data_IF_234513661688
#
_entry.id   IF_234513661688
#
_cell.length_a   1.000
_cell.length_b   1.000
_cell.length_c   1.000
_cell.angle_alpha   90.00
_cell.angle_beta   90.00
_cell.angle_gamma   90.00
#
_symmetry.space_group_name_H-M   'P 1'
#
loop_
_entity.id
_entity.type
_entity.pdbx_description
1 polymer ?
#
# COMPACT_ATOMS: atom_id res chain seq x y z
N UNK A 1 -22.44 6.29 3.27
CA UNK A 1 -22.36 6.65 1.92
C UNK A 1 -22.23 8.13 1.61
N UNK A 2 -22.87 9.25 2.09
CA UNK A 2 -23.17 10.50 2.17
C UNK A 2 -21.83 11.30 2.55
N UNK A 3 -21.61 11.04 3.48
CA UNK A 3 -20.06 11.14 4.47
C UNK A 3 -19.09 10.98 4.33
N UNK A 4 -18.42 9.73 3.11
CA UNK A 4 -17.71 9.62 1.94
C UNK A 4 -17.64 10.26 0.92
N UNK A 5 -18.20 10.56 0.72
CA UNK A 5 -18.40 11.79 -1.08
C UNK A 5 -18.17 13.05 -0.23
N UNK A 6 -18.99 13.87 0.67
CA UNK A 6 -18.24 14.55 1.61
C UNK A 6 -16.96 14.89 1.76
N UNK A 7 -16.69 13.88 2.37
CA UNK A 7 -15.02 14.29 3.10
C UNK A 7 -13.77 13.59 1.95
N UNK A 8 -14.38 12.90 0.47
CA UNK A 8 -13.74 13.07 -0.80
C UNK A 8 -14.10 14.79 -1.36
N UNK A 9 -14.71 15.29 -1.10
CA UNK A 9 -15.24 16.53 -1.71
C UNK A 9 -14.05 17.88 -1.11
N UNK A 10 -14.50 17.81 0.17
CA UNK A 10 -13.69 18.53 1.41
C UNK A 10 -12.38 18.67 1.16
N UNK A 11 -11.67 17.16 0.80
CA UNK A 11 -10.36 17.26 0.51
C UNK A 11 -9.87 17.78 -0.61
N UNK A 12 -10.95 17.96 -2.16
CA UNK A 12 -10.46 18.78 -3.34
C UNK A 12 -9.71 17.14 -3.89
N UNK A 13 -10.36 15.90 -3.69
CA UNK A 13 -9.71 14.82 -4.36
C UNK A 13 -10.80 15.31 -6.15
N UNK A 14 -9.92 14.90 -7.37
CA UNK A 14 -10.58 15.68 -8.18
C UNK A 14 -11.33 14.18 -8.84
N UNK A 15 -12.36 13.62 -8.02
CA UNK A 15 -13.07 12.69 -8.87
C UNK A 15 -14.33 13.43 -9.08
N UNK A 16 -14.90 13.49 -10.24
CA UNK A 16 -16.15 13.50 -10.60
C UNK A 16 -17.35 12.94 -9.65
N UNK A 17 -18.20 13.97 -9.47
CA UNK A 17 -19.61 13.26 -8.69
C UNK A 17 -20.52 12.27 -9.56
N UNK A 18 -20.65 12.14 -10.79
CA UNK A 18 -21.06 11.25 -11.86
C UNK A 18 -20.37 9.45 -11.53
N UNK A 19 -18.81 9.96 -10.93
CA UNK A 19 -17.96 8.23 -10.76
C UNK A 19 -18.48 7.80 -9.65
N UNK A 20 -18.15 9.00 -8.54
CA UNK A 20 -18.61 7.94 -7.23
C UNK A 20 -19.95 7.83 -7.12
N UNK A 21 -21.17 8.02 -7.80
CA UNK A 21 -22.18 7.70 -7.59
C UNK A 21 -22.57 6.42 -8.43
N UNK A 22 -21.67 6.30 -9.25
CA UNK A 22 -21.69 5.26 -10.13
C UNK A 22 -20.74 3.69 -9.51
N UNK A 23 -19.54 4.42 -8.78
CA UNK A 23 -19.09 3.56 -7.74
C UNK A 23 -19.83 2.92 -6.58
N UNK A 24 -20.44 4.02 -5.72
CA UNK A 24 -21.94 3.79 -4.85
C UNK A 24 -22.67 2.56 -5.53
N UNK A 25 -23.36 2.94 -6.74
CA UNK A 25 -24.61 1.98 -6.53
C UNK A 25 -23.57 0.34 -7.29
N UNK A 26 -22.42 0.30 -7.94
CA UNK A 26 -21.53 -1.17 -7.31
C UNK A 26 -20.77 -1.44 -6.88
N UNK A 27 -21.13 -0.62 -5.52
CA UNK A 27 -20.83 -0.91 -4.01
C UNK A 27 -19.23 -1.11 -3.95
N UNK A 28 -18.28 -0.55 -5.03
CA UNK A 28 -17.88 -0.43 -5.23
C UNK A 28 -16.46 0.80 -4.26
N UNK A 29 -17.59 1.58 -3.67
CA UNK A 29 -17.01 2.74 -2.83
C UNK A 29 -16.99 2.12 -1.33
N UNK A 30 -15.58 1.63 -1.23
CA UNK A 30 -15.56 1.07 0.39
C UNK A 30 -14.72 2.37 1.12
N UNK A 31 -14.48 1.68 2.34
CA UNK A 31 -13.96 3.37 3.09
C UNK A 31 -12.61 3.40 2.94
N UNK A 32 -11.61 1.96 3.06
CA UNK A 32 -10.40 2.23 2.01
C UNK A 32 -9.97 2.42 0.65
N UNK A 33 -11.41 2.44 -0.03
CA UNK A 33 -10.78 3.09 -1.07
C UNK A 33 -11.12 4.74 -0.61
N UNK A 34 -12.02 5.09 -0.15
CA UNK A 34 -12.55 6.49 0.11
C UNK A 34 -10.97 7.10 0.59
N UNK A 35 -10.15 6.26 1.64
CA UNK A 35 -9.57 6.43 2.12
C UNK A 35 -7.68 6.84 1.62
N UNK A 36 -7.97 5.67 0.89
CA UNK A 36 -6.46 5.84 -0.27
C UNK A 36 -7.14 6.77 -1.39
N UNK A 37 -7.38 6.92 -1.40
CA UNK A 37 -7.84 8.55 -3.11
C UNK A 37 -7.58 9.70 -2.01
N UNK A 38 -8.08 9.97 -0.93
CA UNK A 38 -7.29 10.80 -0.01
C UNK A 38 -6.03 11.36 0.26
N UNK A 39 -5.05 10.07 0.33
CA UNK A 39 -3.68 9.74 1.07
C UNK A 39 -3.00 10.19 -0.74
N UNK A 40 -3.64 9.36 -2.06
CA UNK A 40 -3.00 9.65 -3.01
C UNK A 40 -2.70 11.01 -3.48
N UNK A 41 -4.14 11.56 -3.34
CA UNK A 41 -4.10 13.39 -4.21
C UNK A 41 -3.25 13.69 -3.15
N UNK A 42 -3.12 13.53 -1.52
CA UNK A 42 -2.59 14.78 -0.71
C UNK A 42 -0.94 14.21 -0.71
N UNK A 43 -0.80 12.83 -1.08
CA UNK A 43 1.18 12.45 -1.28
C UNK A 43 1.79 12.82 -2.30
N UNK A 44 0.53 13.24 -3.62
CA UNK A 44 1.21 13.50 -5.03
C UNK A 44 1.13 12.18 -6.17
N UNK A 45 1.13 11.02 -4.92
CA UNK A 45 1.10 9.37 -5.88
C UNK A 45 0.44 9.72 -7.60
N UNK A 46 -0.27 10.43 -7.75
CA UNK A 46 -1.04 10.21 -8.61
C UNK A 46 -1.57 8.62 -10.03
N UNK A 47 -2.48 8.19 -8.44
CA UNK A 47 -2.94 6.85 -8.87
C UNK A 47 -4.22 7.01 -9.80
N UNK A 48 -4.67 6.14 -10.69
CA UNK A 48 -5.55 6.02 -11.15
C UNK A 48 -6.40 5.51 -10.51
N UNK A 49 -7.47 6.10 -10.30
CA UNK A 49 -9.14 5.89 -9.51
C UNK A 49 -9.59 4.53 -10.19
N UNK A 50 -9.41 4.08 -11.62
CA UNK A 50 -9.82 3.03 -11.88
C UNK A 50 -8.48 1.80 -11.50
N UNK A 51 -7.81 1.93 -11.45
CA UNK A 51 -6.78 0.60 -10.61
C UNK A 51 -6.88 0.39 -9.90
N UNK A 52 -7.28 1.75 -8.86
CA UNK A 52 -7.68 1.49 -7.32
C UNK A 52 -8.29 0.98 -7.27
N UNK A 53 -9.82 0.95 -7.41
CA UNK A 53 -11.39 0.46 -7.80
C UNK A 53 -11.00 -0.67 -7.74
N UNK A 54 -10.44 -1.36 -9.03
CA UNK A 54 -10.24 -2.84 -9.56
C UNK A 54 -9.41 -3.62 -8.89
N UNK A 55 -8.54 -2.74 -8.16
CA UNK A 55 -7.84 -3.71 -6.89
C UNK A 55 -8.46 -4.16 -5.77
N UNK A 56 -9.01 -2.85 -5.04
CA UNK A 56 -10.17 -2.92 -3.99
C UNK A 56 -10.85 -4.47 -4.46
N UNK A 57 -11.64 -4.01 -5.61
CA UNK A 57 -12.73 -5.30 -5.73
C UNK A 57 -12.22 -6.78 -5.81
N UNK A 58 -10.90 -6.59 -6.67
CA UNK A 58 -9.90 -8.00 -6.22
C UNK A 58 -9.77 -8.45 -5.17
N UNK A 59 -9.81 -7.64 -3.87
CA UNK A 59 -9.86 -8.16 -2.79
C UNK A 59 -8.53 -7.27 -1.92
N UNK A 60 -7.59 -6.55 -2.99
CA UNK A 60 -6.54 -6.18 -2.19
C UNK A 60 -6.68 -4.95 -1.54
N UNK A 61 -5.66 -4.64 -0.39
CA UNK A 61 -5.67 -3.43 0.43
C UNK A 61 -5.32 -2.09 -0.27
N UNK A 62 -5.97 -1.36 -1.10
CA UNK A 62 -6.09 -0.14 -1.45
C UNK A 62 -4.93 0.97 -0.49
N UNK A 63 -5.53 0.90 0.71
CA UNK A 63 -4.76 1.89 1.56
C UNK A 63 -3.44 1.92 1.85
N UNK A 64 -3.21 0.48 1.97
CA UNK A 64 -1.73 0.01 2.20
C UNK A 64 -1.05 0.07 0.98
N UNK A 65 -1.45 0.10 -0.09
CA UNK A 65 -1.11 -0.03 -1.36
C UNK A 65 -0.41 1.42 -1.72
N UNK A 66 -1.52 2.49 -1.37
CA UNK A 66 -1.56 3.62 -1.84
C UNK A 66 -0.27 4.43 -0.57
N UNK A 67 -0.27 4.01 0.55
CA UNK A 67 0.54 4.22 1.93
C UNK A 67 1.84 3.98 1.36
N UNK A 68 2.31 2.66 0.74
CA UNK A 68 3.62 2.15 0.45
C UNK A 68 3.94 2.97 -0.46
N UNK A 69 2.95 3.30 -1.75
CA UNK A 69 3.48 4.13 -2.50
C UNK A 69 3.69 5.90 -2.53
N UNK A 70 2.85 6.42 -1.57
CA UNK A 70 3.42 7.62 -0.90
C UNK A 70 4.96 7.22 -0.44
N UNK A 71 5.09 6.15 0.38
CA UNK A 71 6.37 6.20 1.11
C UNK A 71 7.70 6.42 0.02
N UNK A 72 7.51 5.56 -0.93
CA UNK A 72 8.06 5.25 -2.03
C UNK A 72 8.59 6.76 -2.49
N UNK A 73 7.43 7.72 -2.98
CA UNK A 73 7.01 9.27 -3.58
C UNK A 73 8.31 9.67 -3.22
N UNK A 74 8.03 9.88 -1.41
CA UNK A 74 8.63 10.60 -0.84
C UNK A 74 10.42 10.56 -0.69
N UNK A 75 10.56 9.76 -0.79
CA UNK A 75 12.64 8.82 -0.84
C UNK A 75 12.64 8.96 -2.77
N UNK A 76 12.20 9.66 -3.43
CA UNK A 76 12.19 9.96 -4.79
C UNK A 76 12.85 8.40 -5.57
N UNK A 77 12.19 7.06 -4.80
CA UNK A 77 12.56 5.82 -5.23
C UNK A 77 11.18 5.11 -6.49
N UNK A 78 11.83 4.85 -7.70
CA UNK A 78 11.76 3.96 -8.93
C UNK A 78 10.53 2.87 -8.35
N UNK A 79 10.03 2.82 -8.67
CA UNK A 79 8.94 1.48 -8.50
C UNK A 79 7.67 1.25 -9.79
N UNK A 80 7.43 0.18 -10.15
CA UNK A 80 6.45 -0.07 -10.82
C UNK A 80 5.06 -0.34 -10.30
N UNK A 81 3.73 0.34 -10.67
CA UNK A 81 2.47 0.07 -9.60
C UNK A 81 2.05 -1.20 -9.73
N UNK A 82 1.96 -2.05 -10.89
CA UNK A 82 1.38 -3.62 -10.81
C UNK A 82 2.36 -4.05 -9.82
N UNK A 83 3.77 -4.07 -9.33
CA UNK A 83 4.31 -4.60 -8.85
C UNK A 83 3.83 -4.36 -7.19
N UNK A 84 4.01 -3.50 -7.36
CA UNK A 84 3.03 -3.07 -5.67
C UNK A 84 1.92 -3.57 -5.39
N UNK A 85 1.07 -3.72 -5.99
CA UNK A 85 -0.24 -4.13 -6.24
C UNK A 85 0.13 -5.64 -6.44
N UNK A 86 1.01 -6.44 -7.02
CA UNK A 86 0.86 -7.98 -7.08
C UNK A 86 1.75 -8.07 -5.83
N UNK A 87 2.67 -7.03 -4.96
CA UNK A 87 3.15 -7.63 -3.33
C UNK A 87 1.83 -7.47 -2.27
N UNK A 88 1.04 -6.54 -2.83
CA UNK A 88 -0.45 -6.53 -1.89
C UNK A 88 -0.85 -7.79 -1.64
N UNK A 89 -0.77 -8.28 -3.19
CA UNK A 89 -2.47 -9.45 -2.97
C UNK A 89 -1.27 -10.57 -2.57
N UNK A 90 -0.23 -10.87 -2.74
CA UNK A 90 0.64 -12.02 -2.28
C UNK A 90 1.10 -11.97 -0.39
N UNK A 91 1.41 -10.63 -0.70
CA UNK A 91 2.41 -10.59 1.15
C UNK A 91 1.19 -9.87 2.10
N UNK A 92 0.03 -8.65 1.43
CA UNK A 92 -0.85 -8.26 2.12
C UNK A 92 -0.01 -7.19 2.87
N UNK A 93 1.26 -6.64 2.57
CA UNK A 93 1.98 -5.70 3.60
C UNK A 93 2.85 -5.08 3.01
N UNK A 94 2.59 -4.30 1.62
CA UNK A 94 3.40 -3.72 1.10
C UNK A 94 3.77 -2.46 1.37
N UNK A 95 3.43 -2.00 2.93
CA UNK A 95 4.10 -1.03 3.77
C UNK A 95 5.50 -1.16 4.42
N UNK A 96 5.27 -2.51 4.68
CA UNK A 96 6.39 -3.26 5.54
C UNK A 96 7.26 -3.15 4.43
N UNK A 97 7.56 -3.59 3.71
CA UNK A 97 8.31 -3.83 2.28
C UNK A 97 8.75 -2.93 1.95
N UNK A 98 7.89 -1.55 1.77
CA UNK A 98 8.80 -0.44 1.56
C UNK A 98 9.52 0.40 2.64
N UNK A 99 8.77 0.27 4.03
CA UNK A 99 9.91 0.52 4.99
C UNK A 99 11.43 -0.36 4.88
N UNK A 100 11.35 -1.87 5.02
CA UNK A 100 12.56 -2.39 4.49
C UNK A 100 13.45 -1.80 3.26
N UNK A 101 12.69 -1.68 3.10
CA UNK A 101 13.32 -0.97 1.18
C UNK A 101 14.30 0.07 1.57
N UNK A 102 13.34 1.37 2.16
CA UNK A 102 13.50 2.79 2.41
C UNK A 102 15.02 2.84 3.51
N UNK A 103 15.24 1.54 3.90
CA UNK A 103 16.17 1.34 5.18
C UNK A 103 17.45 1.04 3.94
N UNK A 104 17.32 0.03 3.51
CA UNK A 104 18.47 -0.39 2.55
C UNK A 104 18.77 0.61 1.46
N UNK A 105 17.91 1.41 0.50
CA UNK A 105 17.63 2.57 -0.16
C UNK A 105 18.79 3.84 0.30
N UNK A 106 19.09 3.84 1.43
CA UNK A 106 20.21 4.66 2.04
C UNK A 106 21.17 4.27 1.80
N UNK A 107 21.62 3.13 2.34
CA UNK A 107 22.92 2.58 1.74
C UNK A 107 23.11 1.93 0.34
N UNK A 108 22.07 2.15 -0.70
CA UNK A 108 22.43 1.77 -2.36
C UNK A 108 21.46 2.45 -2.39
N UNK A 109 21.76 3.83 -2.89
CA UNK A 109 20.79 5.14 -3.54
C UNK A 109 20.59 3.96 -4.86
N UNK A 110 20.94 3.60 -5.85
CA UNK A 110 20.62 2.69 -6.77
C UNK A 110 19.66 1.64 -7.24
N UNK A 111 19.61 0.86 -6.09
CA UNK A 111 18.67 -0.04 -5.43
C UNK A 111 17.06 0.47 -5.77
N UNK A 112 16.64 -0.40 -7.21
CA UNK A 112 15.46 0.04 -6.68
C UNK A 112 14.67 -0.52 -6.37
N UNK A 113 13.11 -0.48 -5.91
CA UNK A 113 11.94 -1.27 -5.47
C UNK A 113 11.73 -1.98 -5.81
N UNK A 114 11.61 -2.53 -7.37
CA UNK A 114 11.25 -3.95 -8.03
C UNK A 114 12.24 -4.86 -7.79
N UNK A 115 13.42 -4.11 -7.44
CA UNK A 115 14.42 -5.48 -7.29
C UNK A 115 15.16 -5.92 -6.02
N UNK A 116 14.84 -4.86 -5.57
CA UNK A 116 14.80 -5.03 -4.08
C UNK A 116 13.56 -6.15 -3.43
N UNK A 117 12.60 -5.61 -3.71
CA UNK A 117 11.32 -6.80 -3.85
C UNK A 117 11.63 -8.01 -4.48
N UNK A 118 11.81 -8.50 -5.66
CA UNK A 118 11.89 -9.31 -6.42
C UNK A 118 13.10 -10.53 -5.28
N UNK A 119 13.96 -9.86 -4.89
CA UNK A 119 15.27 -10.61 -4.05
C UNK A 119 14.35 -11.21 -3.00
N UNK A 120 13.40 -10.27 -2.16
CA UNK A 120 12.53 -10.36 -0.71
C UNK A 120 11.73 -11.52 -1.12
N UNK A 121 10.96 -11.27 -2.35
CA UNK A 121 9.81 -12.39 -2.61
C UNK A 121 10.49 -13.92 -3.08
N UNK A 122 11.81 -13.74 -3.32
CA UNK A 122 12.46 -15.11 -3.79
C UNK A 122 12.86 -15.65 -2.62
N UNK A 123 13.46 -14.92 -1.48
CA UNK A 123 13.66 -15.16 -0.59
C UNK A 123 12.74 -16.14 0.83
N UNK A 124 12.91 -17.10 0.43
CA UNK A 124 11.42 -17.94 1.76
C UNK A 124 11.95 -17.27 3.12
N UNK A 125 12.78 -17.34 3.48
CA UNK A 125 12.80 -17.01 5.12
C UNK A 125 12.69 -15.63 5.43
N UNK A 126 12.84 -14.58 4.57
CA UNK A 126 12.03 -13.72 4.94
C UNK A 126 10.27 -13.08 5.10
N UNK A 127 10.15 -14.45 4.04
CA UNK A 127 8.15 -14.36 4.34
C UNK A 127 7.75 -15.09 5.58
N UNK A 128 8.53 -16.09 5.96
CA UNK A 128 7.90 -16.93 7.58
C UNK A 128 8.97 -15.69 8.23
N UNK A 129 10.16 -15.25 8.43
CA UNK A 129 10.11 -14.18 10.11
C UNK A 129 8.93 -12.50 9.63
N UNK A 130 8.86 -12.08 8.23
CA UNK A 130 7.41 -11.19 9.11
C UNK A 130 5.84 -11.65 9.17
N UNK A 131 5.89 -13.03 8.33
CA UNK A 131 5.16 -13.65 9.16
C UNK A 131 4.82 -13.81 10.72
N UNK A 132 5.97 -14.44 11.16
CA UNK A 132 5.82 -15.03 12.72
C UNK A 132 6.25 -13.33 13.09
N UNK A 133 6.48 -12.33 12.64
CA UNK A 133 6.31 -10.95 13.64
C UNK A 133 5.50 -10.65 13.35
N UNK A 134 4.45 -10.36 12.80
CA UNK A 134 2.95 -10.26 12.32
C UNK A 134 2.13 -11.13 13.24
N UNK A 135 2.26 -12.23 13.43
CA UNK A 135 1.64 -12.68 14.32
C UNK A 135 1.63 -12.75 15.75
N UNK A 136 3.24 -11.87 16.39
CA UNK A 136 3.63 -12.12 17.34
C UNK A 136 2.28 -10.77 18.16
N UNK A 137 1.74 -10.99 19.57
CA UNK A 137 1.37 -10.47 20.02
C UNK A 137 1.40 -8.63 20.57
N UNK A 138 1.37 -7.87 20.59
CA UNK A 138 1.43 -6.81 20.62
C UNK A 138 2.29 -6.69 22.43
N UNK A 139 3.47 -6.91 22.73
CA UNK A 139 4.12 -7.45 24.51
C UNK A 139 4.95 -8.41 24.66
N UNK A 140 4.82 -9.31 23.58
CA UNK A 140 5.85 -10.67 24.02
C UNK A 140 6.80 -10.18 23.97
N UNK A 141 7.29 -11.26 24.93
CA UNK A 141 9.46 -10.60 25.13
C UNK A 141 9.64 -11.39 24.37
N UNK A 142 11.25 -10.35 23.89
CA UNK A 142 12.12 -11.53 23.19
C UNK A 142 12.61 -12.90 23.39
N UNK A 143 12.64 -13.62 22.67
CA UNK A 143 12.58 -15.11 23.07
C UNK A 143 14.11 -15.09 24.07
N UNK A 144 14.60 -15.92 24.75
CA UNK A 144 16.00 -16.07 25.39
C UNK A 144 16.71 -16.60 25.03
N UNK A 145 17.81 -16.00 24.49
CA UNK A 145 18.82 -16.61 23.58
C UNK A 145 19.63 -17.45 25.03
N UNK A 146 19.52 -18.77 24.29
CA UNK A 146 20.03 -20.05 25.04
C UNK A 146 20.76 -20.13 24.33
N UNK A 147 22.36 -20.52 25.11
CA UNK A 147 23.52 -19.84 24.68
C UNK A 147 24.11 -21.44 24.06
#
# INVERSE_FOLDING_TARGET
>A
MLTRILALKSVGVPVSIVRLLRMWLRKSLTEDLAHALMINHKAGVNWPVDELETHAVAGGNVKDVVTAAAGLHAIGADYTRRKLLDIDLILGRAPELVIAFAEAHRDTPDLTFDAFADRHLQDEDFIRSVRSQAQKPPGAPPPATSG
#
